data_IF_522110509370
#
_entry.id   IF_522110509370
#
_cell.length_a   1.000
_cell.length_b   1.000
_cell.length_c   1.000
_cell.angle_alpha   90.00
_cell.angle_beta   90.00
_cell.angle_gamma   90.00
#
_symmetry.space_group_name_H-M   'P 1'
#
loop_
_entity.id
_entity.type
_entity.pdbx_description
1 polymer ?
#
# COMPACT_ATOMS: atom_id res chain seq x y z
N UNK A 1 5.12 12.26 -11.11
CA UNK A 1 6.02 11.61 -9.96
C UNK A 1 5.08 10.28 -9.78
N UNK A 2 6.01 9.45 -11.05
CA UNK A 2 5.60 7.92 -11.67
C UNK A 2 5.59 6.87 -10.57
N UNK A 3 4.61 5.93 -10.27
CA UNK A 3 4.83 5.00 -9.43
C UNK A 3 5.42 4.13 -10.98
N UNK A 4 6.63 3.25 -10.90
CA UNK A 4 7.47 2.27 -11.63
C UNK A 4 7.65 0.75 -10.67
N UNK A 5 6.56 -0.56 -10.86
CA UNK A 5 6.56 -1.44 -10.89
C UNK A 5 7.73 -1.60 -12.12
N UNK A 6 8.74 -2.54 -11.20
CA UNK A 6 10.12 -3.63 -11.68
C UNK A 6 9.48 -4.91 -11.81
N UNK A 7 9.27 -5.82 -13.07
CA UNK A 7 9.11 -7.27 -13.14
C UNK A 7 10.34 -7.46 -13.79
N UNK A 8 11.67 -8.27 -13.06
CA UNK A 8 12.85 -8.41 -13.89
C UNK A 8 12.79 -10.36 -14.56
N UNK A 9 12.30 -9.87 -15.87
CA UNK A 9 12.39 -11.00 -16.88
C UNK A 9 13.07 -10.69 -18.03
N UNK A 10 14.58 -11.20 -17.84
CA UNK A 10 14.89 -10.73 -19.57
C UNK A 10 14.33 -12.07 -20.45
N UNK A 11 13.76 -11.03 -21.42
CA UNK A 11 13.57 -11.83 -23.21
C UNK A 11 12.97 -11.06 -24.14
N UNK A 12 13.77 -10.82 -25.13
CA UNK A 12 13.30 -10.42 -26.15
C UNK A 12 12.49 -9.37 -26.71
N UNK A 13 12.31 -8.11 -27.38
CA UNK A 13 12.10 -7.21 -28.00
C UNK A 13 10.92 -6.95 -28.55
N UNK A 14 9.97 -6.54 -28.70
CA UNK A 14 9.30 -5.41 -29.67
C UNK A 14 8.26 -4.14 -28.83
N UNK A 15 8.82 -3.61 -29.50
CA UNK A 15 7.67 -2.38 -29.18
C UNK A 15 6.26 -2.04 -29.69
N UNK A 16 5.63 -1.88 -29.14
CA UNK A 16 4.31 -1.29 -29.95
C UNK A 16 3.38 -0.80 -28.74
N UNK A 17 2.76 0.51 -28.61
CA UNK A 17 1.97 1.58 -28.02
C UNK A 17 0.57 0.69 -28.01
N UNK A 18 0.18 0.40 -26.99
CA UNK A 18 -1.11 0.44 -26.50
C UNK A 18 -1.65 0.23 -25.51
N UNK A 19 -2.17 0.73 -24.44
CA UNK A 19 -2.88 1.27 -23.04
C UNK A 19 -4.15 -0.47 -23.02
N UNK A 20 -4.05 -1.32 -21.86
CA UNK A 20 -4.87 -1.76 -21.71
C UNK A 20 -4.24 -3.41 -21.58
N UNK A 21 -4.10 -4.10 -21.03
CA UNK A 21 -4.44 -5.45 -20.29
C UNK A 21 -4.55 -4.98 -18.88
N UNK A 22 -6.33 -5.77 -18.84
CA UNK A 22 -6.84 -6.61 -18.12
C UNK A 22 -6.02 -8.26 -18.03
N UNK A 23 -5.76 -8.73 -16.73
CA UNK A 23 -5.47 -9.67 -16.50
C UNK A 23 -5.97 -10.06 -14.85
N UNK A 24 -7.13 -10.82 -14.83
CA UNK A 24 -7.87 -11.20 -14.34
C UNK A 24 -7.33 -12.71 -13.84
N UNK A 25 -6.74 -13.42 -12.68
CA UNK A 25 -6.61 -14.99 -12.80
C UNK A 25 -6.55 -15.20 -11.10
N UNK A 26 -7.25 -15.31 -10.64
CA UNK A 26 -8.02 -16.22 -9.41
C UNK A 26 -7.17 -16.79 -8.62
N UNK A 27 -6.60 -16.22 -7.50
CA UNK A 27 -6.89 -16.71 -6.31
C UNK A 27 -6.68 -15.64 -4.68
N UNK A 28 -7.72 -15.23 -4.34
CA UNK A 28 -8.21 -14.27 -3.35
C UNK A 28 -7.52 -13.05 -2.85
N UNK A 29 -6.39 -12.42 -2.94
CA UNK A 29 -5.47 -11.58 -2.35
C UNK A 29 -4.70 -10.91 -3.50
N UNK A 30 -5.05 -9.21 -3.51
CA UNK A 30 -4.61 -8.34 -4.01
C UNK A 30 -2.95 -8.09 -3.80
N UNK A 31 -2.19 -8.10 -4.63
CA UNK A 31 -0.90 -6.99 -4.02
C UNK A 31 -0.82 -5.72 -4.37
N UNK A 32 -0.45 -4.69 -3.16
CA UNK A 32 -0.12 -3.29 -3.53
C UNK A 32 0.74 -3.31 -3.43
N UNK A 33 2.21 -2.62 -4.94
CA UNK A 33 3.97 -2.40 -3.84
C UNK A 33 3.87 -0.77 -4.46
N UNK A 34 3.90 0.29 -3.23
CA UNK A 34 4.76 1.27 -3.10
C UNK A 34 5.52 1.93 -3.85
N UNK A 35 6.13 2.55 -4.25
CA UNK A 35 7.60 2.66 -4.46
C UNK A 35 8.18 3.15 -3.59
N UNK A 36 7.73 3.88 -2.44
CA UNK A 36 7.90 4.18 -1.01
C UNK A 36 8.72 2.53 -0.51
N UNK A 37 8.48 1.45 -0.46
CA UNK A 37 8.63 0.34 -0.09
C UNK A 37 7.46 -0.39 0.71
N UNK A 38 6.70 0.11 0.88
CA UNK A 38 5.37 -0.55 1.37
C UNK A 38 4.53 -1.72 0.19
N UNK A 39 5.04 -2.79 0.93
CA UNK A 39 3.83 -3.28 0.63
C UNK A 39 3.21 -4.33 1.01
N UNK A 40 1.79 -4.78 0.76
CA UNK A 40 0.12 -4.81 1.22
C UNK A 40 -0.51 -5.86 0.15
N UNK A 41 -1.02 -6.99 0.89
CA UNK A 41 -1.50 -8.18 0.45
C UNK A 41 -2.57 -8.22 1.31
N UNK A 42 -3.48 -8.75 0.83
CA UNK A 42 -5.41 -8.55 1.10
C UNK A 42 -6.30 -8.54 -0.12
N UNK A 43 -6.88 -9.42 0.56
CA UNK A 43 -8.37 -9.56 -0.37
C UNK A 43 -8.83 -8.23 -0.41
N UNK A 44 -9.47 -8.32 -1.53
CA UNK A 44 -10.56 -7.06 -1.89
C UNK A 44 -9.66 -5.46 -1.70
N UNK A 45 -8.21 -5.60 -1.53
CA UNK A 45 -7.37 -4.58 -1.46
C UNK A 45 -8.05 -3.25 -3.01
N UNK A 46 -7.78 -2.42 -2.65
CA UNK A 46 -7.57 -1.19 -4.12
C UNK A 46 -6.40 -0.08 -3.19
N UNK A 47 -6.00 0.25 -4.67
CA UNK A 47 -5.21 1.85 -4.37
C UNK A 47 -5.86 2.93 -3.90
N UNK A 48 -6.98 2.70 -4.16
CA UNK A 48 -8.15 4.14 -3.22
C UNK A 48 -8.36 4.05 -2.26
N UNK A 49 -8.83 2.76 -2.06
CA UNK A 49 -8.97 2.38 -0.29
C UNK A 49 -8.19 2.65 0.74
N UNK A 50 -6.26 2.07 0.06
CA UNK A 50 -5.71 1.80 0.77
C UNK A 50 -5.03 3.43 1.09
N UNK A 51 -5.24 4.29 -0.03
CA UNK A 51 -4.49 5.94 -0.35
C UNK A 51 -5.96 6.44 0.88
N UNK A 52 -7.19 6.19 0.32
CA UNK A 52 -7.70 7.59 1.56
C UNK A 52 -7.60 6.99 2.99
N UNK A 53 -7.49 5.39 3.10
CA UNK A 53 -7.27 4.76 4.77
C UNK A 53 -5.79 6.27 5.13
N UNK A 54 -5.17 5.99 4.65
CA UNK A 54 -3.73 6.43 5.17
C UNK A 54 -4.02 8.33 4.88
N UNK A 55 -4.48 8.66 3.99
CA UNK A 55 -4.57 10.27 3.99
C UNK A 55 -5.31 10.62 5.22
N UNK A 56 -6.59 9.91 5.56
CA UNK A 56 -7.42 10.29 6.54
C UNK A 56 -6.57 9.86 7.94
N UNK A 57 -5.96 8.85 8.62
CA UNK A 57 -4.60 8.86 9.28
C UNK A 57 -3.75 9.82 9.42
N UNK A 58 -2.97 10.41 8.72
CA UNK A 58 -1.69 11.31 8.59
C UNK A 58 -2.71 12.15 8.59
N UNK A 59 -3.52 12.76 7.76
CA UNK A 59 -4.25 13.94 7.91
C UNK A 59 -4.67 14.65 9.39
N UNK A 60 -4.82 13.54 10.33
CA UNK A 60 -5.29 13.97 12.54
C UNK A 60 -3.47 14.66 12.37
N UNK A 61 -2.72 13.94 12.29
CA UNK A 61 -1.53 14.27 12.79
C UNK A 61 -0.63 14.79 12.14
N UNK A 62 -0.64 15.31 11.01
CA UNK A 62 0.44 16.42 10.00
C UNK A 62 -0.52 17.84 10.68
N UNK A 63 -1.38 17.89 11.03
CA UNK A 63 -1.87 19.27 11.72
C UNK A 63 -0.77 19.29 13.13
N UNK A 64 -0.18 18.77 13.75
CA UNK A 64 0.13 18.83 15.17
C UNK A 64 2.16 18.53 14.85
N UNK A 65 2.38 17.99 14.05
CA UNK A 65 3.46 17.35 14.25
C UNK A 65 3.86 17.40 12.35
N UNK A 66 5.07 18.13 11.91
CA UNK A 66 5.59 17.82 10.67
C UNK A 66 6.64 16.79 10.43
N UNK A 67 6.69 15.69 10.75
CA UNK A 67 7.11 14.82 11.28
C UNK A 67 7.26 13.45 9.92
N UNK A 68 8.44 12.81 9.85
CA UNK A 68 8.56 12.12 8.53
C UNK A 68 7.69 11.14 9.04
N UNK A 69 6.45 10.15 8.27
CA UNK A 69 5.99 8.82 8.73
C UNK A 69 7.04 7.76 8.10
N UNK A 70 6.95 6.93 9.09
CA UNK A 70 7.73 5.32 8.81
C UNK A 70 6.28 4.16 8.81
N UNK A 71 6.61 3.76 7.76
CA UNK A 71 5.56 2.40 7.34
C UNK A 71 6.40 0.60 7.31
N UNK A 72 5.49 0.33 8.40
CA UNK A 72 6.04 -1.00 8.37
C UNK A 72 5.14 -1.86 8.20
N UNK A 73 5.16 -2.91 7.50
CA UNK A 73 3.60 -4.02 6.79
C UNK A 73 4.30 -5.16 7.46
N UNK A 74 3.04 -5.63 8.15
CA UNK A 74 3.15 -7.32 8.59
C UNK A 74 2.59 -8.13 8.12
N UNK A 75 2.34 -8.91 8.04
CA UNK A 75 1.28 -10.14 7.24
C UNK A 75 1.12 -11.01 8.70
N UNK A 76 -0.11 -11.86 9.16
CA UNK A 76 -0.83 -12.56 9.83
C UNK A 76 -2.00 -13.43 9.10
N UNK A 77 -2.27 -14.45 9.74
CA UNK A 77 -3.51 -15.09 9.12
C UNK A 77 -5.10 -14.21 8.96
N UNK A 78 -4.89 -13.15 8.98
CA UNK A 78 -5.93 -12.65 8.96
C UNK A 78 -5.82 -11.50 7.65
N UNK A 79 -4.54 -10.88 7.26
CA UNK A 79 -4.47 -10.30 6.24
C UNK A 79 -2.78 -9.17 6.61
N UNK A 80 -2.59 -8.63 5.77
CA UNK A 80 -1.75 -7.12 5.87
C UNK A 80 -2.17 -6.34 6.75
N UNK A 81 -0.93 -6.15 7.74
CA UNK A 81 -0.70 -5.01 8.77
C UNK A 81 -0.19 -3.98 8.66
N UNK A 82 -0.43 -2.49 9.07
CA UNK A 82 0.43 -1.94 8.78
C UNK A 82 0.51 -0.65 10.32
N UNK A 83 1.75 -0.78 10.41
CA UNK A 83 2.60 -0.12 11.66
C UNK A 83 3.06 1.59 11.23
N UNK A 84 2.08 2.41 11.18
CA UNK A 84 2.67 3.83 11.23
C UNK A 84 3.05 4.39 12.39
N UNK A 85 4.55 5.02 12.08
CA UNK A 85 5.10 5.79 13.24
C UNK A 85 5.54 7.22 12.48
N UNK A 86 5.69 7.84 13.60
CA UNK A 86 6.34 9.66 13.42
C UNK A 86 8.27 9.21 14.24
N UNK A 87 8.77 9.86 12.82
CA UNK A 87 10.62 10.26 13.10
C UNK A 87 10.57 10.88 14.40
N UNK A 88 9.68 11.88 14.33
CA UNK A 88 10.18 13.05 15.44
C UNK A 88 9.15 12.91 16.38
N UNK A 89 8.09 12.50 16.79
CA UNK A 89 7.26 12.39 18.38
C UNK A 89 6.95 10.95 18.21
N UNK A 90 6.10 10.58 19.66
CA UNK A 90 5.96 9.21 20.14
C UNK A 90 4.54 9.06 19.49
N UNK A 91 4.40 9.43 18.62
CA UNK A 91 3.17 8.57 18.03
C UNK A 91 3.33 7.54 17.04
N UNK A 92 2.30 7.06 17.50
CA UNK A 92 1.76 5.80 16.39
C UNK A 92 0.17 5.40 15.90
N UNK A 93 0.35 4.49 14.71
CA UNK A 93 -1.21 3.68 14.63
C UNK A 93 -0.91 2.62 13.81
N UNK A 94 -1.89 1.76 14.38
CA UNK A 94 -2.11 0.64 13.68
C UNK A 94 -2.85 0.30 12.86
N UNK A 95 -2.78 -0.39 11.21
CA UNK A 95 -3.84 -0.44 10.52
C UNK A 95 -3.94 -1.39 10.30
N UNK A 96 -5.08 -2.42 10.10
CA UNK A 96 -5.10 -4.00 9.77
C UNK A 96 -6.28 -3.73 8.47
N UNK A 97 -5.87 -4.82 7.66
CA UNK A 97 -6.88 -4.77 6.42
C UNK A 97 -8.81 -5.80 7.06
N UNK A 98 -9.59 -5.27 6.99
CA UNK A 98 -10.64 -5.44 6.84
C UNK A 98 -11.57 -5.42 5.49
N UNK A 99 -12.12 -5.97 5.03
CA UNK A 99 -12.86 -6.42 3.77
C UNK A 99 -12.22 -5.39 2.65
N UNK A 100 -10.76 -5.09 3.06
CA UNK A 100 -10.44 -4.72 1.59
C UNK A 100 -10.18 -3.18 1.52
N UNK A 101 -10.37 -2.72 3.24
CA UNK A 101 -9.89 -1.58 3.75
C UNK A 101 -9.31 -1.46 4.47
N UNK A 102 -8.39 -0.90 4.98
CA UNK A 102 -7.72 -0.04 6.03
C UNK A 102 -8.04 0.60 7.08
N UNK A 103 -8.09 -0.11 8.64
CA UNK A 103 -9.29 0.07 9.50
C UNK A 103 -8.18 -0.01 10.36
N UNK A 104 -8.26 1.38 11.46
CA UNK A 104 -7.74 1.80 12.76
C UNK A 104 -8.46 1.14 13.81
N UNK A 105 -7.55 1.04 14.95
CA UNK A 105 -7.50 0.23 16.29
C UNK A 105 -8.25 1.03 17.11
#
# INVERSE_FOLDING_TARGET
MDLVLTDHNVQGLQESNQSTVVSRDVFGSNLLVCGCGLSLQGANLTLNTVKSSLENTLTQHSQTCLGRMSFTSTTDTQGANVLITCSLCDWMSFLFIQNGELCDV
#
